data_IF_055974254090
#
_entry.id   IF_055974254090
#
_cell.length_a   1.000
_cell.length_b   1.000
_cell.length_c   1.000
_cell.angle_alpha   90.00
_cell.angle_beta   90.00
_cell.angle_gamma   90.00
#
_symmetry.space_group_name_H-M   'P 1'
#
loop_
_entity.id
_entity.type
_entity.pdbx_description
1 polymer ?
#
# COMPACT_ATOMS: atom_id res chain seq x y z
N UNK A 1 -14.68 -17.08 35.51
CA UNK A 1 -14.56 -16.11 35.51
C UNK A 1 -12.30 -16.64 34.80
N UNK A 2 -12.05 -17.12 36.13
CA UNK A 2 -10.32 -17.51 35.57
C UNK A 2 -10.39 -18.51 34.16
N UNK A 3 -11.69 -19.18 33.94
CA UNK A 3 -11.23 -20.04 33.04
C UNK A 3 -11.97 -20.03 31.46
N UNK A 4 -12.27 -18.49 31.50
CA UNK A 4 -12.85 -17.92 30.08
C UNK A 4 -11.21 -17.24 30.10
N UNK A 5 -10.35 -16.70 30.85
CA UNK A 5 -9.25 -16.34 29.96
C UNK A 5 -7.89 -17.07 30.17
N UNK A 6 -7.80 -17.96 30.42
CA UNK A 6 -7.22 -19.56 29.80
C UNK A 6 -7.71 -19.90 28.46
N UNK A 7 -8.82 -20.33 28.51
CA UNK A 7 -9.70 -20.71 27.36
C UNK A 7 -8.94 -19.93 25.99
N UNK A 8 -9.28 -18.37 26.46
CA UNK A 8 -8.79 -17.34 25.19
C UNK A 8 -7.25 -16.91 25.25
N UNK A 9 -6.44 -17.08 26.12
CA UNK A 9 -5.38 -17.51 25.87
C UNK A 9 -4.72 -18.67 25.13
N UNK A 10 -5.02 -20.31 25.51
CA UNK A 10 -4.95 -20.94 24.45
C UNK A 10 -5.58 -20.59 22.97
N UNK A 11 -6.45 -20.41 22.87
CA UNK A 11 -7.20 -20.15 21.61
C UNK A 11 -6.52 -19.07 20.87
N UNK A 12 -6.10 -18.17 20.73
CA UNK A 12 -5.12 -17.16 20.28
C UNK A 12 -3.60 -18.21 20.24
N UNK A 13 -3.28 -18.70 20.90
CA UNK A 13 -2.02 -19.14 20.90
C UNK A 13 -1.77 -20.13 19.67
N UNK A 14 -3.27 -20.98 20.03
CA UNK A 14 -3.21 -22.01 18.90
C UNK A 14 -3.79 -21.25 17.50
N UNK A 15 -3.89 -20.41 17.37
CA UNK A 15 -4.41 -19.89 15.77
C UNK A 15 -4.04 -17.99 15.93
N UNK A 16 -3.31 -17.68 16.48
CA UNK A 16 -2.74 -16.35 16.11
C UNK A 16 -3.01 -15.61 15.06
N UNK A 17 -3.57 -15.93 13.44
CA UNK A 17 -3.82 -15.60 12.38
C UNK A 17 -5.49 -15.33 12.64
N UNK A 18 -6.05 -15.89 13.46
CA UNK A 18 -7.87 -15.33 13.66
C UNK A 18 -8.04 -14.18 14.56
N UNK A 19 -9.03 -13.80 13.70
CA UNK A 19 -9.76 -12.18 14.39
C UNK A 19 -10.25 -12.36 15.84
N UNK A 20 -10.60 -11.62 16.72
CA UNK A 20 -10.64 -11.75 17.68
C UNK A 20 -12.11 -12.16 18.12
N UNK A 21 -13.02 -11.41 16.48
CA UNK A 21 -14.59 -11.96 16.61
C UNK A 21 -14.55 -13.11 16.17
N UNK A 22 -13.39 -14.18 15.70
CA UNK A 22 -13.80 -15.55 14.87
C UNK A 22 -13.48 -16.38 16.39
N UNK A 23 -12.55 -16.21 17.20
CA UNK A 23 -11.96 -16.20 18.67
C UNK A 23 -13.69 -16.65 19.74
N UNK A 24 -14.13 -15.32 19.61
CA UNK A 24 -15.11 -15.12 20.25
C UNK A 24 -16.64 -15.86 19.67
N UNK A 25 -16.68 -16.17 18.73
CA UNK A 25 -17.97 -17.27 17.94
C UNK A 25 -17.09 -18.41 18.48
N UNK A 26 -15.96 -19.02 18.33
CA UNK A 26 -15.42 -20.67 18.83
C UNK A 26 -15.78 -21.05 19.98
N UNK A 27 -15.44 -20.03 21.06
CA UNK A 27 -15.38 -19.97 21.93
C UNK A 27 -16.82 -19.52 22.95
N UNK A 28 -17.90 -19.19 22.16
CA UNK A 28 -19.04 -19.16 22.69
C UNK A 28 -19.34 -17.82 23.00
N UNK A 29 -18.63 -16.74 23.28
CA UNK A 29 -18.66 -15.08 24.03
C UNK A 29 -18.46 -14.55 23.38
N UNK A 30 -19.09 -13.08 23.92
CA UNK A 30 -19.12 -11.98 23.28
C UNK A 30 -17.93 -11.52 23.06
N UNK A 31 -17.94 -10.47 21.82
CA UNK A 31 -17.09 -9.78 21.41
C UNK A 31 -16.49 -9.01 22.31
N UNK A 32 -16.91 -7.83 23.19
CA UNK A 32 -16.88 -7.77 24.12
C UNK A 32 -15.96 -7.92 25.16
N UNK A 33 -16.61 -9.07 25.71
CA UNK A 33 -16.23 -10.49 26.58
C UNK A 33 -14.72 -10.62 26.42
N UNK A 34 -14.46 -10.73 24.97
CA UNK A 34 -13.17 -11.22 24.04
C UNK A 34 -12.11 -10.24 24.02
N UNK A 35 -12.75 -9.03 24.01
CA UNK A 35 -11.55 -7.60 23.91
C UNK A 35 -11.29 -7.11 24.99
N UNK A 36 -12.29 -7.59 26.31
CA UNK A 36 -11.84 -6.80 27.55
C UNK A 36 -11.17 -8.25 28.32
N UNK A 37 -11.23 -9.44 28.08
CA UNK A 37 -10.03 -10.65 28.41
C UNK A 37 -8.89 -10.15 27.95
N UNK A 38 -8.34 -10.08 26.14
CA UNK A 38 -7.16 -9.50 25.55
C UNK A 38 -6.51 -8.25 26.18
N UNK A 39 -7.19 -7.19 26.54
CA UNK A 39 -7.24 -5.76 27.11
C UNK A 39 -6.25 -6.32 28.84
N UNK A 40 -7.06 -6.46 29.39
CA UNK A 40 -7.66 -5.84 30.56
C UNK A 40 -7.00 -7.49 31.40
N UNK A 41 -6.93 -8.48 31.31
CA UNK A 41 -6.64 -9.61 31.81
C UNK A 41 -5.22 -10.43 30.97
N UNK A 42 -5.18 -9.98 29.67
CA UNK A 42 -3.78 -10.69 29.12
C UNK A 42 -2.69 -9.54 28.73
N UNK A 43 -3.14 -8.53 28.51
CA UNK A 43 -2.08 -7.40 28.73
C UNK A 43 -2.07 -7.60 26.80
N UNK A 44 -2.95 -7.99 25.90
CA UNK A 44 -2.31 -8.32 24.53
C UNK A 44 -2.59 -7.23 23.89
N UNK A 45 -1.64 -6.73 22.89
CA UNK A 45 -2.10 -5.93 21.80
C UNK A 45 -2.47 -6.09 20.62
N UNK A 46 -3.19 -5.58 19.69
CA UNK A 46 -3.16 -5.67 18.05
C UNK A 46 -2.43 -5.44 17.54
N UNK A 47 -1.37 -6.14 17.25
CA UNK A 47 -0.52 -5.97 16.46
C UNK A 47 -0.76 -5.77 14.80
N UNK A 48 -0.60 -5.37 13.99
CA UNK A 48 -0.50 -5.43 12.27
C UNK A 48 1.21 -5.77 11.77
N UNK A 49 0.74 -6.88 10.94
CA UNK A 49 1.69 -7.26 9.79
C UNK A 49 2.16 -6.10 9.35
N UNK A 50 3.83 -5.57 9.63
CA UNK A 50 4.23 -4.79 8.90
C UNK A 50 5.16 -5.73 7.83
N UNK A 51 4.97 -5.43 6.62
CA UNK A 51 5.75 -5.97 5.74
C UNK A 51 6.64 -4.74 5.27
N UNK A 52 7.84 -4.64 5.93
CA UNK A 52 8.80 -3.46 5.41
C UNK A 52 9.93 -4.13 4.53
N UNK A 53 10.04 -2.73 3.72
CA UNK A 53 11.85 -3.14 3.05
C UNK A 53 12.90 -2.70 4.08
N UNK A 54 14.06 -3.25 4.01
CA UNK A 54 15.11 -2.88 4.69
C UNK A 54 15.57 -1.49 4.41
N UNK A 55 15.34 -0.36 5.10
CA UNK A 55 16.02 1.10 3.99
C UNK A 55 17.80 1.37 4.46
N UNK A 56 18.25 1.67 3.60
CA UNK A 56 19.73 1.44 3.91
C UNK A 56 19.64 3.15 4.51
N UNK A 57 20.93 3.45 5.11
CA UNK A 57 20.86 4.94 5.44
C UNK A 57 20.92 5.96 4.28
N UNK A 58 21.78 5.28 3.54
CA UNK A 58 21.38 6.25 1.90
C UNK A 58 19.80 6.27 1.50
N UNK A 59 19.23 5.03 1.80
CA UNK A 59 17.26 5.22 1.10
C UNK A 59 17.00 6.78 1.83
N UNK A 60 17.61 6.16 3.33
CA UNK A 60 16.82 7.35 4.18
C UNK A 60 17.15 9.51 3.70
N UNK A 61 18.41 9.50 3.28
CA UNK A 61 18.94 10.57 2.84
C UNK A 61 18.38 10.72 1.24
N UNK A 62 18.40 9.95 0.36
CA UNK A 62 17.17 9.54 -0.94
C UNK A 62 16.28 10.11 -0.29
N UNK A 63 15.27 9.45 0.40
CA UNK A 63 13.90 9.89 0.69
C UNK A 63 13.90 11.17 1.01
N UNK A 64 14.44 11.70 2.04
CA UNK A 64 14.35 12.88 2.41
C UNK A 64 14.91 14.30 1.58
N UNK A 65 15.40 14.05 0.43
CA UNK A 65 16.17 15.29 -0.59
C UNK A 65 14.78 15.01 -1.58
N UNK A 66 14.05 13.64 -2.15
CA UNK A 66 13.31 13.72 -3.01
C UNK A 66 12.02 14.49 -2.28
N UNK A 67 11.91 14.05 -1.12
CA UNK A 67 10.14 15.16 -0.01
C UNK A 67 10.67 16.81 -0.16
N UNK A 68 12.08 16.74 -0.10
CA UNK A 68 12.31 18.58 -0.11
C UNK A 68 12.04 18.69 -1.48
N UNK A 69 12.36 17.98 -1.95
CA UNK A 69 12.42 18.55 -3.87
C UNK A 69 10.99 18.50 -4.25
N UNK A 70 10.18 17.39 -3.65
CA UNK A 70 8.10 17.58 -4.14
C UNK A 70 7.70 18.73 -3.34
N UNK A 71 8.28 18.80 -2.39
CA UNK A 71 7.84 20.75 -1.41
C UNK A 71 7.95 21.94 -1.76
N UNK A 72 9.09 21.70 -2.69
CA UNK A 72 10.35 22.93 -3.47
C UNK A 72 9.24 23.24 -4.97
N UNK A 73 9.31 22.22 -5.99
CA UNK A 73 8.61 22.36 -7.21
C UNK A 73 6.69 21.51 -7.17
N UNK A 74 5.99 20.95 -6.16
CA UNK A 74 5.09 21.14 -6.57
C UNK A 74 3.84 22.19 -6.02
N UNK A 75 3.44 22.97 -6.74
CA UNK A 75 2.39 23.68 -5.95
C UNK A 75 1.56 23.05 -4.83
N UNK A 76 0.77 23.87 -3.82
CA UNK A 76 -0.06 23.15 -3.07
C UNK A 76 -0.70 23.12 -3.90
N UNK A 77 -1.86 23.71 -4.81
CA UNK A 77 -3.14 24.08 -5.70
C UNK A 77 -2.60 22.72 -6.90
N UNK A 78 -1.48 22.08 -7.06
CA UNK A 78 -1.31 21.09 -8.65
C UNK A 78 -2.07 20.13 -8.18
N UNK A 79 -2.84 19.41 -9.33
CA UNK A 79 -3.56 18.54 -9.55
C UNK A 79 -2.57 17.70 -9.78
N UNK A 80 -1.97 16.41 -8.71
CA UNK A 80 -1.19 15.53 -9.37
C UNK A 80 -2.17 14.13 -9.32
N UNK A 81 -1.87 13.07 -10.38
CA UNK A 81 -2.12 12.01 -10.49
C UNK A 81 -1.05 11.08 -10.15
N UNK A 82 -1.11 9.93 -9.21
CA UNK A 82 -0.05 9.15 -8.33
C UNK A 82 -0.85 7.58 -9.18
N UNK A 83 0.31 7.14 -10.14
CA UNK A 83 0.01 5.74 -10.31
C UNK A 83 0.77 4.57 -10.03
N UNK A 84 0.16 3.58 -9.87
CA UNK A 84 0.98 2.29 -9.05
C UNK A 84 -0.31 1.03 -9.98
N UNK A 85 0.72 -0.08 -9.50
CA UNK A 85 0.16 -0.92 -10.38
C UNK A 85 -0.64 -1.97 -8.93
N UNK A 86 -1.67 -3.01 -9.22
CA UNK A 86 -2.35 -3.20 -7.88
C UNK A 86 -2.70 -5.22 -8.23
N UNK A 87 -2.01 -5.83 -7.08
CA UNK A 87 -2.15 -6.99 -7.10
C UNK A 87 -3.09 -7.70 -6.72
N UNK A 88 -3.93 -8.15 -6.86
CA UNK A 88 -5.23 -9.12 -6.88
C UNK A 88 -4.54 -10.57 -6.94
N UNK A 89 -4.93 -11.32 -5.63
CA UNK A 89 -4.47 -12.23 -5.39
C UNK A 89 -5.56 -13.56 -6.03
N UNK A 90 -5.68 -14.38 -6.80
CA UNK A 90 -6.69 -15.07 -6.89
C UNK A 90 -7.42 -16.21 -5.93
N UNK A 91 -6.22 -16.46 -5.22
CA UNK A 91 -6.14 -17.51 -3.91
C UNK A 91 -6.68 -17.09 -2.60
N UNK A 92 -7.26 -15.92 -2.82
CA UNK A 92 -8.14 -15.02 -1.42
C UNK A 92 -6.74 -14.52 -0.21
N UNK A 93 -5.71 -14.82 -0.63
CA UNK A 93 -4.90 -15.14 0.54
C UNK A 93 -4.01 -13.51 0.99
N UNK A 94 -3.99 -13.31 2.54
CA UNK A 94 -3.60 -12.15 3.58
C UNK A 94 -3.97 -10.92 2.81
N UNK A 95 -4.94 -10.50 3.39
CA UNK A 95 -5.36 -8.89 3.60
C UNK A 95 -4.46 -8.47 4.86
N UNK A 96 -3.15 -7.57 4.53
CA UNK A 96 -2.65 -7.12 5.41
C UNK A 96 -3.02 -6.16 6.47
N UNK A 97 -4.29 -5.54 5.78
CA UNK A 97 -5.21 -4.71 6.50
C UNK A 97 -5.98 -5.75 8.06
N UNK A 98 -6.18 -6.72 7.68
CA UNK A 98 -7.33 -7.31 8.52
C UNK A 98 -6.21 -8.31 9.16
N UNK A 99 -4.84 -8.78 8.56
CA UNK A 99 -4.07 -9.27 10.38
C UNK A 99 -2.99 -8.87 10.73
N UNK A 100 -3.92 -8.57 12.36
CA UNK A 100 -4.35 -8.42 13.75
C UNK A 100 -3.67 -9.71 14.14
N UNK A 101 -2.60 -9.78 14.92
CA UNK A 101 -2.15 -11.09 15.81
C UNK A 101 -1.67 -9.88 17.14
N UNK A 102 -2.57 -10.41 18.19
CA UNK A 102 -2.76 -10.45 19.47
C UNK A 102 -1.56 -11.06 20.30
N UNK A 103 -0.92 -10.12 20.47
CA UNK A 103 0.27 -10.84 21.70
C UNK A 103 0.75 -9.42 22.90
N UNK A 104 1.30 -10.12 24.37
CA UNK A 104 1.82 -9.22 24.89
C UNK A 104 3.13 -8.69 24.97
N UNK A 105 3.80 -9.08 23.87
CA UNK A 105 4.80 -8.43 23.25
C UNK A 105 5.01 -8.83 21.16
N UNK A 106 5.72 -7.59 20.89
CA UNK A 106 5.55 -7.46 19.33
C UNK A 106 6.22 -9.25 18.57
N UNK A 107 5.76 -10.10 18.34
CA UNK A 107 6.49 -11.47 17.68
C UNK A 107 7.43 -11.13 16.70
N UNK A 108 7.56 -10.06 15.72
CA UNK A 108 8.34 -9.51 14.71
C UNK A 108 8.20 -10.51 14.20
N UNK A 109 6.71 -11.15 13.44
CA UNK A 109 6.74 -12.62 12.73
C UNK A 109 7.09 -11.63 11.46
N UNK A 110 7.94 -12.87 10.55
CA UNK A 110 7.98 -12.78 8.58
C UNK A 110 6.69 -13.36 8.15
N UNK A 111 5.98 -13.43 7.56
CA UNK A 111 5.34 -13.84 6.98
C UNK A 111 6.14 -14.15 4.86
N UNK A 112 6.81 -15.41 5.09
CA UNK A 112 7.08 -15.63 3.64
C UNK A 112 5.94 -16.09 2.94
N UNK A 113 6.15 -16.00 1.19
CA UNK A 113 4.96 -16.01 0.65
C UNK A 113 5.10 -17.12 -0.59
N UNK A 114 4.51 -17.36 -1.19
CA UNK A 114 4.86 -18.44 -2.31
C UNK A 114 5.19 -17.04 -3.34
N UNK A 115 6.17 -17.25 -4.21
CA UNK A 115 6.74 -16.84 -4.97
C UNK A 115 5.75 -16.65 -6.52
N UNK A 116 5.08 -17.22 -6.45
CA UNK A 116 4.25 -17.49 -7.69
C UNK A 116 2.60 -18.02 -7.37
N UNK A 117 2.08 -17.19 -6.80
CA UNK A 117 0.53 -17.40 -6.79
C UNK A 117 0.17 -16.68 -7.73
N UNK A 118 -1.26 -16.89 -7.98
CA UNK A 118 -1.75 -16.78 -9.36
C UNK A 118 -2.74 -14.91 -8.90
N UNK A 119 -2.48 -13.81 -9.76
CA UNK A 119 -2.70 -12.95 -9.65
C UNK A 119 -3.65 -11.49 -10.85
N UNK A 120 -3.88 -11.11 -10.53
CA UNK A 120 -4.49 -9.96 -11.68
C UNK A 120 -3.81 -8.62 -11.05
N UNK A 121 -3.29 -8.30 -12.40
CA UNK A 121 -2.32 -6.88 -12.00
C UNK A 121 -2.97 -5.88 -12.63
N UNK A 122 -3.82 -5.13 -11.69
CA UNK A 122 -4.58 -3.74 -12.65
C UNK A 122 -3.90 -2.33 -12.22
N UNK A 123 -3.74 -1.62 -13.47
CA UNK A 123 -2.80 0.09 -13.11
C UNK A 123 -3.90 0.55 -12.64
N UNK A 124 -3.75 1.66 -11.33
CA UNK A 124 -5.03 2.37 -11.88
C UNK A 124 -3.91 3.73 -11.48
N UNK A 125 -4.66 5.10 -12.02
CA UNK A 125 -4.37 6.72 -11.35
C UNK A 125 -5.14 7.21 -10.28
N UNK A 126 -4.60 7.94 -9.27
CA UNK A 126 -5.74 8.19 -8.53
C UNK A 126 -5.17 9.99 -8.18
N UNK A 127 -6.42 10.65 -8.31
CA UNK A 127 -6.14 11.88 -8.47
C UNK A 127 -7.32 12.82 -7.34
N UNK A 128 -6.87 14.00 -6.41
CA UNK A 128 -7.87 14.58 -5.61
C UNK A 128 -9.50 14.58 -6.75
N UNK A 129 -9.30 14.71 -8.05
CA UNK A 129 -10.65 14.69 -8.77
C UNK A 129 -11.33 13.44 -9.67
N UNK A 130 -10.72 11.80 -9.23
CA UNK A 130 -11.01 10.65 -9.55
C UNK A 130 -9.91 9.40 -9.63
N UNK A 131 -10.69 8.47 -10.12
CA UNK A 131 -9.24 7.28 -10.41
C UNK A 131 -9.73 6.54 -12.06
N UNK A 132 -8.25 6.58 -12.49
CA UNK A 132 -8.48 6.05 -13.83
C UNK A 132 -7.82 4.31 -14.31
N UNK A 133 -8.49 3.77 -15.08
CA UNK A 133 -7.54 2.27 -15.24
C UNK A 133 -7.83 1.73 -16.22
N UNK A 134 -8.11 0.21 -17.21
CA UNK A 134 -6.35 -0.02 -16.99
C UNK A 134 -5.48 -0.61 -17.75
N UNK A 135 -4.18 -1.47 -17.54
CA UNK A 135 -3.44 -1.38 -18.21
C UNK A 135 -1.87 -0.23 -18.22
N UNK A 136 -0.69 -1.19 -18.87
CA UNK A 136 0.56 -0.16 -18.45
C UNK A 136 0.97 0.84 -19.71
N UNK A 137 1.64 0.82 -20.82
CA UNK A 137 2.36 1.12 -22.09
C UNK A 137 0.93 1.69 -22.87
N UNK A 138 0.11 0.93 -23.65
CA UNK A 138 -1.04 0.94 -24.24
C UNK A 138 -2.42 1.62 -23.22
N UNK A 139 -1.79 1.75 -22.16
CA UNK A 139 -3.08 2.24 -21.20
C UNK A 139 -2.46 3.95 -21.31
N UNK A 140 -1.39 4.15 -20.78
CA UNK A 140 -0.66 5.57 -20.97
C UNK A 140 -1.38 6.29 -22.50
N UNK A 141 -1.17 5.84 -23.29
CA UNK A 141 -1.29 6.32 -24.42
C UNK A 141 -3.04 6.29 -24.96
N UNK A 142 -3.74 5.42 -24.80
CA UNK A 142 -5.00 5.02 -25.64
C UNK A 142 -6.02 5.00 -23.87
N UNK A 143 -5.62 5.32 -22.91
CA UNK A 143 -6.71 5.50 -21.76
C UNK A 143 -6.47 6.55 -20.95
N UNK A 144 -5.29 6.38 -20.17
CA UNK A 144 -5.25 7.84 -19.17
C UNK A 144 -5.02 9.25 -19.78
N UNK A 145 -4.13 9.50 -20.86
CA UNK A 145 -4.25 10.55 -21.87
C UNK A 145 -5.62 10.95 -22.19
N UNK A 146 -5.79 9.88 -23.03
CA UNK A 146 -7.56 10.77 -23.59
C UNK A 146 -8.20 10.83 -22.21
N UNK A 147 -8.64 9.70 -21.23
CA UNK A 147 -9.12 10.22 -20.21
C UNK A 147 -9.28 11.83 -19.69
N UNK A 148 -7.91 11.49 -19.49
CA UNK A 148 -7.46 13.52 -19.31
C UNK A 148 -7.97 14.26 -19.93
N UNK A 149 -8.12 14.24 -21.25
CA UNK A 149 -8.54 15.24 -22.11
C UNK A 149 -9.83 15.70 -21.79
N UNK A 150 -10.30 13.91 -21.59
CA UNK A 150 -11.96 14.14 -21.62
C UNK A 150 -12.33 15.15 -20.35
N UNK A 151 -11.60 14.97 -19.16
CA UNK A 151 -11.60 16.00 -18.25
C UNK A 151 -10.87 17.34 -18.14
N UNK A 152 -10.76 17.22 -19.43
CA UNK A 152 -10.26 19.11 -19.84
C UNK A 152 -9.13 19.45 -18.63
N UNK A 153 -8.48 18.30 -18.78
CA UNK A 153 -6.98 18.64 -17.19
C UNK A 153 -6.03 18.87 -18.03
N UNK A 154 -5.41 19.87 -18.56
CA UNK A 154 -4.69 19.87 -19.53
C UNK A 154 -3.04 20.36 -18.58
N UNK A 155 -3.43 20.72 -17.26
CA UNK A 155 -2.22 21.67 -16.65
C UNK A 155 -2.28 20.50 -15.49
N UNK A 156 -2.10 18.82 -15.48
CA UNK A 156 -1.80 17.56 -14.53
C UNK A 156 -0.01 17.66 -14.12
N UNK A 157 0.09 17.09 -12.92
CA UNK A 157 1.43 16.05 -12.47
C UNK A 157 1.57 15.21 -12.77
N UNK A 158 1.99 14.01 -13.25
CA UNK A 158 2.00 13.03 -12.84
C UNK A 158 2.97 12.05 -12.59
N UNK A 159 2.67 11.53 -11.39
CA UNK A 159 3.93 9.89 -10.83
C UNK A 159 3.76 9.02 -11.34
N UNK A 160 4.97 8.09 -11.32
CA UNK A 160 4.67 6.83 -11.34
C UNK A 160 6.36 6.19 -10.19
N UNK A 161 5.98 5.09 -10.19
CA UNK A 161 7.50 4.71 -9.17
C UNK A 161 8.71 3.83 -10.03
N UNK A 162 9.56 3.61 -9.89
CA UNK A 162 10.98 3.11 -10.31
C UNK A 162 10.82 1.90 -10.83
N UNK A 163 9.67 0.55 -11.27
CA UNK A 163 9.52 0.06 -11.77
C UNK A 163 10.30 -0.28 -13.16
N UNK A 164 10.65 -1.66 -13.79
CA UNK A 164 11.49 -1.10 -14.69
C UNK A 164 10.83 -0.94 -16.43
N UNK A 165 9.55 -1.63 -16.20
CA UNK A 165 8.52 -0.93 -17.02
C UNK A 165 8.33 0.71 -16.92
N UNK A 166 8.81 0.96 -15.80
CA UNK A 166 8.08 2.69 -15.71
C UNK A 166 9.24 3.46 -16.43
N UNK A 167 10.23 2.85 -16.02
CA UNK A 167 12.00 3.56 -16.90
C UNK A 167 12.23 3.67 -17.91
N UNK A 168 11.82 2.22 -18.48
CA UNK A 168 12.10 1.77 -20.07
C UNK A 168 11.76 3.00 -20.91
N UNK A 169 12.80 3.04 -21.82
CA UNK A 169 12.87 4.54 -22.45
C UNK A 169 11.81 4.80 -23.26
N UNK A 170 10.86 3.81 -24.20
CA UNK A 170 9.49 3.48 -24.35
C UNK A 170 8.45 4.35 -23.89
N UNK A 171 8.73 3.76 -22.60
CA UNK A 171 7.95 4.93 -21.23
C UNK A 171 7.96 5.92 -21.22
N UNK A 172 9.38 6.40 -20.86
CA UNK A 172 9.66 7.90 -20.22
C UNK A 172 9.55 8.75 -21.10
N UNK A 173 10.23 8.26 -22.78
CA UNK A 173 9.51 8.94 -23.72
C UNK A 173 8.03 9.61 -23.69
N UNK A 174 7.19 8.99 -23.61
CA UNK A 174 6.15 9.26 -24.25
C UNK A 174 5.77 10.15 -22.91
N UNK A 175 6.07 9.79 -21.56
CA UNK A 175 5.61 10.32 -20.47
C UNK A 175 6.52 11.73 -20.14
N UNK A 176 7.40 12.13 -20.99
CA UNK A 176 8.11 13.50 -20.71
C UNK A 176 7.38 14.14 -22.26
N UNK A 177 7.48 14.21 -23.50
CA UNK A 177 6.49 14.44 -24.11
C UNK A 177 5.14 14.93 -23.40
N UNK A 178 4.48 14.27 -22.70
CA UNK A 178 2.70 14.52 -22.36
C UNK A 178 3.22 15.62 -21.40
N UNK A 179 4.25 15.56 -19.97
CA UNK A 179 4.21 15.98 -19.06
C UNK A 179 5.22 16.82 -18.79
N UNK A 180 5.54 18.07 -19.65
CA UNK A 180 7.33 18.62 -19.78
C UNK A 180 7.33 19.04 -18.33
N UNK A 181 8.32 18.88 -17.67
CA UNK A 181 8.67 19.44 -15.97
C UNK A 181 7.52 19.12 -15.10
N UNK A 182 6.46 18.26 -15.54
CA UNK A 182 5.98 17.86 -14.60
C UNK A 182 5.65 16.34 -14.47
N UNK A 183 6.74 15.78 -14.17
CA UNK A 183 6.43 13.97 -14.13
C UNK A 183 7.53 14.27 -13.17
N UNK A 184 7.25 13.22 -12.27
CA UNK A 184 7.62 12.73 -11.05
C UNK A 184 8.10 11.27 -10.99
N UNK A 185 9.63 10.58 -11.59
CA UNK A 185 9.67 9.28 -11.41
C UNK A 185 11.06 9.35 -10.73
N UNK A 186 11.31 7.35 -10.86
CA UNK A 186 12.53 7.69 -10.93
C UNK A 186 13.51 7.73 -12.59
N UNK A 187 14.65 8.77 -12.33
CA UNK A 187 15.24 9.58 -13.59
C UNK A 187 14.35 10.57 -14.37
N UNK A 188 13.80 11.49 -13.90
CA UNK A 188 13.07 12.43 -14.39
C UNK A 188 13.80 13.38 -13.52
N UNK A 189 12.89 14.71 -14.00
CA UNK A 189 13.76 16.14 -13.54
C UNK A 189 12.86 16.50 -12.15
N UNK A 190 11.86 16.04 -11.49
CA UNK A 190 11.53 15.73 -10.48
C UNK A 190 11.83 14.17 -10.22
N UNK A 191 12.48 13.99 -9.19
CA UNK A 191 12.71 12.48 -9.09
C UNK A 191 11.81 11.78 -7.88
N UNK A 192 11.37 10.37 -7.56
CA UNK A 192 10.66 9.63 -7.04
C UNK A 192 12.07 9.13 -6.39
N UNK A 193 11.77 8.54 -4.71
CA UNK A 193 11.95 7.87 -4.18
C UNK A 193 11.86 6.40 -4.08
N UNK A 194 12.79 5.26 -4.37
CA UNK A 194 12.53 4.34 -4.40
C UNK A 194 12.24 3.63 -3.79
N UNK A 195 11.82 2.57 -3.34
CA UNK A 195 11.39 1.60 -1.93
C UNK A 195 10.36 2.87 -0.94
N UNK A 196 9.66 3.97 -1.51
CA UNK A 196 8.91 4.28 -0.58
C UNK A 196 7.29 4.29 -1.12
N UNK A 197 7.00 3.62 -0.27
CA UNK A 197 5.33 3.25 -0.67
C UNK A 197 4.46 3.69 0.06
N UNK A 198 5.21 4.24 1.26
CA UNK A 198 4.36 5.48 2.03
C UNK A 198 4.12 6.79 2.07
N UNK A 199 4.63 7.16 0.49
CA UNK A 199 4.73 8.33 0.16
C UNK A 199 3.57 8.50 -0.89
N UNK A 200 3.56 7.16 -1.55
CA UNK A 200 2.29 6.45 -2.82
C UNK A 200 0.49 6.63 -2.49
N UNK A 201 0.03 7.25 -2.57
CA UNK A 201 -1.26 7.45 -2.50
C UNK A 201 -1.93 6.27 -2.69
N UNK A 202 -1.95 5.92 -3.81
CA UNK A 202 -2.35 4.93 -4.49
C UNK A 202 -2.44 3.64 -3.30
N UNK A 203 -1.25 3.70 -2.36
CA UNK A 203 -1.23 2.50 -1.52
C UNK A 203 -2.07 1.99 -0.47
N UNK A 204 -2.46 3.76 0.04
CA UNK A 204 -3.56 3.59 0.58
C UNK A 204 -4.81 3.48 0.66
N UNK A 205 -5.48 4.06 -0.68
CA UNK A 205 -6.40 3.25 -1.18
C UNK A 205 -6.86 2.48 -1.52
N UNK A 206 -5.89 1.36 -2.04
CA UNK A 206 -5.72 0.26 -2.94
C UNK A 206 -6.42 -0.84 -1.79
N UNK A 207 -5.98 -0.58 -0.40
CA UNK A 207 -6.22 -2.09 0.66
C UNK A 207 -5.75 -2.99 0.00
N UNK A 208 -4.46 -3.26 -0.82
CA UNK A 208 -4.03 -4.21 -1.82
C UNK A 208 -2.79 -4.48 -1.02
N UNK A 209 -2.43 -5.67 -1.01
CA UNK A 209 -1.13 -6.34 0.30
C UNK A 209 0.27 -5.44 -0.50
#
# INVERSE_FOLDING_TARGET
>A
MPENVEAVRQSILRSPRCSARKHAVALDISNRSMRRILHEHLHFHPYKMGVVQELSPRDFQNRITVCETLLENLPPNALAFFSNEAHFHLSGYVNKQNMRYWSGNNPRELLERPLHSDKVTVWCALSRVGVIGPGYVDMIKNFFVPALEEMHQGNVWFQQDGAMAHTARASMTVLRAKFPGRLISLQSDIPWAADSPDLMPCDFFKGIP
#
